data_IF_440903912119
#
_entry.id   IF_440903912119
#
_cell.length_a   1.000
_cell.length_b   1.000
_cell.length_c   1.000
_cell.angle_alpha   90.00
_cell.angle_beta   90.00
_cell.angle_gamma   90.00
#
_symmetry.space_group_name_H-M   'P 1'
#
loop_
_entity.id
_entity.type
_entity.pdbx_description
1 polymer ?
#
# COMPACT_ATOMS: atom_id res chain seq x y z
N UNK A 1 47.30 -7.30 -7.81
CA UNK A 1 45.96 -6.26 -7.91
C UNK A 1 45.11 -6.28 -6.77
N UNK A 2 45.00 -5.05 -6.06
CA UNK A 2 44.03 -5.25 -5.13
C UNK A 2 42.95 -4.41 -5.53
N UNK A 3 41.73 -5.21 -4.94
CA UNK A 3 40.62 -4.61 -5.21
C UNK A 3 39.57 -4.28 -3.85
N UNK A 4 38.88 -3.70 -3.72
CA UNK A 4 37.67 -2.53 -3.09
C UNK A 4 36.64 -2.82 -3.34
N UNK A 5 36.05 -3.68 -2.52
CA UNK A 5 34.61 -3.55 -2.35
C UNK A 5 33.52 -2.50 -1.81
N UNK A 6 32.93 -2.12 -2.17
CA UNK A 6 32.04 -0.83 -1.75
C UNK A 6 30.49 -1.48 -1.86
N UNK A 7 29.72 -1.66 -0.93
CA UNK A 7 28.34 -2.40 -0.89
C UNK A 7 27.39 -0.67 -0.38
N UNK A 8 26.62 -0.62 -1.29
CA UNK A 8 25.61 0.19 -0.76
C UNK A 8 24.77 -0.20 -0.36
N UNK A 9 24.03 -0.23 1.01
CA UNK A 9 23.24 -0.18 1.93
C UNK A 9 21.83 0.62 1.69
N UNK A 10 21.07 0.26 1.95
CA UNK A 10 19.83 0.95 1.65
C UNK A 10 18.93 1.79 2.66
N UNK A 11 18.56 2.89 2.72
CA UNK A 11 18.23 3.67 4.23
C UNK A 11 16.45 4.08 3.68
N UNK A 12 15.74 4.23 4.18
CA UNK A 12 14.66 4.10 4.35
C UNK A 12 14.17 6.04 4.25
N UNK A 13 14.24 5.74 3.19
CA UNK A 13 14.43 7.92 2.43
C UNK A 13 13.08 8.29 1.79
N UNK A 14 12.68 6.91 0.96
CA UNK A 14 10.95 7.51 0.40
C UNK A 14 10.27 7.24 1.22
N UNK A 15 9.03 7.48 0.98
CA UNK A 15 7.42 7.08 1.68
C UNK A 15 6.66 6.40 0.21
N UNK A 16 6.08 5.51 0.93
CA UNK A 16 4.58 4.89 -0.47
C UNK A 16 4.03 6.22 -0.61
N UNK A 17 3.67 5.77 -2.54
CA UNK A 17 2.63 6.81 -2.91
C UNK A 17 1.87 5.79 -3.43
N UNK A 18 0.77 6.22 -3.54
CA UNK A 18 -0.62 5.92 -4.29
C UNK A 18 -0.29 6.06 -6.16
N UNK A 19 -1.12 4.97 -6.48
CA UNK A 19 -1.08 5.49 -7.70
C UNK A 19 -2.42 4.32 -8.44
N UNK A 20 -3.66 5.20 -8.93
CA UNK A 20 -3.75 6.14 -9.31
C UNK A 20 -4.24 6.84 -7.64
N UNK A 21 -4.48 8.15 -7.76
CA UNK A 21 -4.28 9.13 -6.47
C UNK A 21 -6.15 8.83 -6.22
N UNK A 22 -6.71 8.70 -6.73
CA UNK A 22 -8.37 8.31 -6.20
C UNK A 22 -9.03 7.52 -7.06
N UNK A 23 -10.16 6.66 -6.21
CA UNK A 23 -10.43 5.65 -6.76
C UNK A 23 -11.75 5.52 -6.73
N UNK A 24 -12.60 5.40 -8.07
CA UNK A 24 -14.05 5.59 -7.63
C UNK A 24 -14.62 3.79 -8.28
N UNK A 25 -15.74 3.27 -7.89
CA UNK A 25 -16.34 2.03 -8.07
C UNK A 25 -17.64 1.95 -7.89
N UNK A 26 -18.46 1.16 -8.60
CA UNK A 26 -19.80 1.00 -8.56
C UNK A 26 -19.76 -0.69 -7.72
N UNK A 27 -20.54 -0.27 -7.05
CA UNK A 27 -20.88 -1.64 -6.17
C UNK A 27 -22.60 -2.08 -6.47
N UNK A 28 -23.05 -2.97 -6.87
CA UNK A 28 -24.54 -3.82 -6.68
C UNK A 28 -24.53 -3.69 -5.00
N UNK A 29 -26.18 -3.55 -4.99
CA UNK A 29 -26.58 -3.33 -4.07
C UNK A 29 -26.98 -4.99 -3.71
N UNK A 30 -26.93 -5.88 -4.03
CA UNK A 30 -27.05 -7.25 -4.18
C UNK A 30 -25.64 -7.99 -3.60
N UNK A 31 -24.57 -7.39 -3.45
CA UNK A 31 -23.23 -7.90 -2.81
C UNK A 31 -23.40 -8.10 -1.58
N UNK A 32 -22.82 -9.48 -0.96
CA UNK A 32 -22.90 -9.67 -0.23
C UNK A 32 -21.42 -9.41 0.81
N UNK A 33 -21.87 -8.81 2.39
CA UNK A 33 -20.21 -8.78 2.94
C UNK A 33 -19.06 -9.44 2.69
N UNK A 34 -17.56 -8.96 2.67
CA UNK A 34 -16.72 -9.86 2.31
C UNK A 34 -16.83 -10.20 1.02
N UNK A 35 -17.36 -9.53 0.01
CA UNK A 35 -17.27 -8.98 -1.56
C UNK A 35 -16.21 -8.12 -2.03
N UNK A 36 -15.11 -8.20 -2.75
CA UNK A 36 -13.98 -7.29 -2.90
C UNK A 36 -14.18 -5.98 -3.38
N UNK A 37 -14.32 -5.29 -3.14
CA UNK A 37 -14.78 -3.78 -3.56
C UNK A 37 -13.67 -3.19 -4.85
N UNK A 38 -12.45 -3.17 -4.41
CA UNK A 38 -11.69 -2.73 -5.10
C UNK A 38 -10.41 -3.20 -4.26
N UNK A 39 -8.60 -2.75 -4.90
CA UNK A 39 -7.49 -2.83 -4.10
C UNK A 39 -6.53 -1.83 -4.49
N UNK A 40 -6.38 -1.15 -3.53
CA UNK A 40 -5.45 0.17 -3.68
C UNK A 40 -4.21 -0.43 -3.81
N UNK A 41 -3.02 0.41 -4.55
CA UNK A 41 -1.84 0.31 -4.38
C UNK A 41 -0.87 1.54 -3.98
N UNK A 42 0.05 1.38 -3.20
CA UNK A 42 0.95 2.27 -2.97
C UNK A 42 2.30 1.45 -3.20
N UNK A 43 3.23 2.55 -3.90
CA UNK A 43 4.69 2.30 -4.42
C UNK A 43 5.73 2.58 -3.42
N UNK A 44 6.52 2.21 -2.89
CA UNK A 44 8.00 2.25 -2.22
C UNK A 44 8.91 2.06 -2.66
N UNK A 45 10.20 2.44 -3.31
CA UNK A 45 10.79 2.19 -4.00
C UNK A 45 12.11 2.06 -3.61
N UNK A 46 12.25 2.07 -2.02
CA UNK A 46 13.27 1.48 -1.06
C UNK A 46 13.11 -0.11 -1.02
N UNK A 47 14.25 -0.68 -0.52
CA UNK A 47 14.63 -2.28 -0.40
C UNK A 47 14.07 -2.98 0.63
N UNK A 48 13.49 -4.00 0.49
CA UNK A 48 13.23 -4.55 1.43
C UNK A 48 12.05 -4.11 2.42
N UNK A 49 12.52 -4.41 3.63
CA UNK A 49 11.56 -3.60 4.83
C UNK A 49 11.09 -2.39 4.70
N UNK A 50 11.95 -1.54 4.23
CA UNK A 50 12.00 -0.22 3.63
C UNK A 50 11.29 0.41 3.33
N UNK A 51 10.80 -0.66 1.82
CA UNK A 51 9.94 -0.45 0.94
C UNK A 51 8.40 -1.33 1.29
N UNK A 52 8.62 -1.84 2.24
CA UNK A 52 7.30 -2.65 2.72
C UNK A 52 6.27 -1.26 3.14
N UNK A 53 5.15 -1.55 2.28
CA UNK A 53 3.66 -0.61 2.93
C UNK A 53 3.16 -1.62 3.61
N UNK A 54 2.18 -0.68 4.37
CA UNK A 54 0.69 -1.15 5.62
C UNK A 54 -0.37 -0.12 5.09
N UNK A 55 -1.48 -0.97 5.15
CA UNK A 55 -2.61 0.13 5.16
C UNK A 55 -4.02 0.23 5.99
N UNK A 56 -4.05 1.51 6.25
CA UNK A 56 -4.96 1.66 7.38
C UNK A 56 -6.13 2.67 6.94
N UNK A 57 -7.44 2.77 7.25
CA UNK A 57 -8.21 3.81 7.03
C UNK A 57 -7.80 5.36 7.97
N UNK A 58 -7.78 6.12 7.26
CA UNK A 58 -7.90 7.75 8.31
C UNK A 58 -9.08 7.33 8.91
N UNK A 59 -8.89 8.29 10.61
CA UNK A 59 -9.47 8.73 11.61
C UNK A 59 -10.85 9.39 11.30
N UNK A 60 -12.15 9.34 11.14
CA UNK A 60 -13.38 9.28 10.96
C UNK A 60 -13.54 8.75 9.26
N UNK A 61 -12.35 8.51 8.59
CA UNK A 61 -13.10 7.57 7.06
C UNK A 61 -13.40 6.25 7.33
N UNK A 62 -13.18 5.71 8.71
CA UNK A 62 -13.52 4.24 8.85
C UNK A 62 -15.68 4.47 8.93
N UNK A 63 -15.74 3.41 7.99
CA UNK A 63 -17.47 2.77 7.98
C UNK A 63 -17.32 1.43 8.30
N UNK A 64 -18.70 1.59 9.15
CA UNK A 64 -18.89 -0.16 9.35
C UNK A 64 -18.99 -0.91 8.34
N UNK A 65 -19.29 -0.46 6.64
CA UNK A 65 -19.94 -1.11 5.88
C UNK A 65 -18.24 -1.91 4.44
N UNK A 66 -17.57 -1.09 5.04
CA UNK A 66 -16.25 -1.60 4.30
C UNK A 66 -14.61 -1.53 4.99
N UNK A 67 -13.54 -2.63 5.10
CA UNK A 67 -13.16 -2.82 5.58
C UNK A 67 -11.60 -2.96 5.19
N UNK A 68 -10.24 -2.71 5.27
CA UNK A 68 -9.12 -3.06 4.56
C UNK A 68 -8.60 -3.63 5.19
N UNK A 69 -7.70 -4.54 4.31
CA UNK A 69 -6.54 -5.06 4.36
C UNK A 69 -5.45 -4.67 4.91
N UNK A 70 -4.73 -4.94 5.66
CA UNK A 70 -3.44 -3.94 5.64
C UNK A 70 -2.15 -4.02 5.05
N UNK A 71 -2.34 -5.48 4.40
CA UNK A 71 -1.21 -5.83 3.61
C UNK A 71 -1.61 -6.02 2.55
N UNK A 72 -2.65 -5.76 1.67
CA UNK A 72 -3.37 -5.97 0.47
C UNK A 72 -4.37 -5.29 -0.21
#
# INVERSE_FOLDING_TARGET
>A
MAYVRVDLIDINDNRPAFYPLSYAVSLSTQSTPGTSVLKVTAHDPDAGENGRVTYRTVPGGSSPFFTLNKDT
#
